data_IF_398440464301
#
_entry.id   IF_398440464301
#
_cell.length_a   1.000
_cell.length_b   1.000
_cell.length_c   1.000
_cell.angle_alpha   90.00
_cell.angle_beta   90.00
_cell.angle_gamma   90.00
#
_symmetry.space_group_name_H-M   'P 1'
#
loop_
_entity.id
_entity.type
_entity.pdbx_description
1 polymer ?
#
# COMPACT_ATOMS: atom_id res chain seq x y z
N UNK A 1 16.83 15.38 15.36
CA UNK A 1 15.48 16.35 16.23
C UNK A 1 13.98 15.42 15.31
N UNK A 2 13.96 14.73 14.15
CA UNK A 2 13.26 13.70 13.80
C UNK A 2 13.46 12.76 14.22
N UNK A 3 14.70 11.77 14.36
CA UNK A 3 14.77 10.53 14.87
C UNK A 3 14.52 10.59 16.41
N UNK A 4 14.42 11.82 17.42
CA UNK A 4 14.24 11.38 18.49
C UNK A 4 12.98 12.30 18.62
N UNK A 5 12.01 12.53 17.77
CA UNK A 5 10.87 12.81 17.49
C UNK A 5 9.82 11.39 17.71
N UNK A 6 10.55 10.36 16.70
CA UNK A 6 9.93 9.18 16.58
C UNK A 6 9.90 8.31 17.71
N UNK A 7 11.67 8.37 18.43
CA UNK A 7 11.76 7.42 19.71
C UNK A 7 11.04 7.81 20.67
N UNK A 8 10.69 9.44 20.75
CA UNK A 8 9.87 9.69 21.74
C UNK A 8 8.36 9.39 21.52
N UNK A 9 7.85 9.41 20.46
CA UNK A 9 6.55 8.54 20.01
C UNK A 9 6.45 7.44 20.53
N UNK A 10 7.40 6.23 20.55
CA UNK A 10 7.56 4.83 20.81
C UNK A 10 7.13 4.98 22.27
N UNK A 11 8.48 5.55 23.25
CA UNK A 11 8.46 5.71 24.06
C UNK A 11 7.09 6.27 24.90
N UNK A 12 6.12 7.04 24.49
CA UNK A 12 5.22 7.39 24.73
C UNK A 12 4.03 6.11 25.17
N UNK A 13 3.75 5.24 23.77
CA UNK A 13 3.41 4.26 23.89
C UNK A 13 1.88 4.34 23.44
N UNK A 14 1.02 5.92 24.12
CA UNK A 14 -0.15 6.03 23.95
C UNK A 14 -1.07 6.29 22.37
N UNK A 15 -1.90 5.19 21.88
CA UNK A 15 -2.40 5.65 20.89
C UNK A 15 -2.66 6.58 20.46
N UNK A 16 -3.62 7.70 21.01
CA UNK A 16 -3.98 9.41 20.70
C UNK A 16 -2.32 10.10 20.52
N UNK A 17 -1.66 9.57 21.18
CA UNK A 17 -0.09 10.37 20.70
C UNK A 17 0.69 9.58 19.19
N UNK A 18 0.79 8.52 19.18
CA UNK A 18 1.49 7.77 18.54
C UNK A 18 1.01 8.20 17.09
N UNK A 19 -0.05 7.81 16.84
CA UNK A 19 -0.75 8.11 15.65
C UNK A 19 -0.58 9.24 15.08
N UNK A 20 -0.65 10.35 15.48
CA UNK A 20 -0.90 11.65 14.98
C UNK A 20 0.44 12.26 14.99
N UNK A 21 1.27 11.71 15.78
CA UNK A 21 2.71 12.47 16.36
C UNK A 21 3.58 12.19 14.81
N UNK A 22 3.23 10.20 14.18
CA UNK A 22 4.11 9.50 12.94
C UNK A 22 3.56 10.81 12.35
N UNK A 23 2.11 10.90 11.86
CA UNK A 23 1.80 12.01 10.34
C UNK A 23 2.54 13.56 10.78
N UNK A 24 2.55 13.93 11.91
CA UNK A 24 3.44 15.11 12.05
C UNK A 24 5.09 15.48 11.54
N UNK A 25 5.18 14.15 11.92
CA UNK A 25 7.27 13.85 11.91
C UNK A 25 6.96 13.23 10.74
N UNK A 26 5.97 12.84 9.75
CA UNK A 26 6.34 12.41 8.72
C UNK A 26 6.57 14.00 7.64
N UNK A 27 5.33 14.82 8.11
CA UNK A 27 4.99 15.91 7.37
C UNK A 27 6.13 17.04 7.41
N UNK A 28 6.96 16.66 8.68
CA UNK A 28 8.19 17.39 8.97
C UNK A 28 8.99 17.15 8.06
N UNK A 29 9.28 15.60 7.61
CA UNK A 29 10.37 14.76 7.36
C UNK A 29 10.24 15.53 5.66
N UNK A 30 8.60 15.65 5.19
CA UNK A 30 8.69 15.90 3.63
C UNK A 30 8.60 17.50 3.57
N UNK A 31 8.47 18.32 4.33
CA UNK A 31 8.15 19.68 4.68
C UNK A 31 10.10 20.14 4.42
N UNK A 32 10.63 19.43 5.60
CA UNK A 32 12.11 19.39 5.29
C UNK A 32 13.10 19.35 3.97
N UNK A 33 12.45 17.99 3.31
CA UNK A 33 13.02 17.86 2.07
C UNK A 33 12.70 18.80 1.05
N UNK A 34 11.55 19.60 0.90
CA UNK A 34 11.11 20.85 -0.13
C UNK A 34 11.85 21.88 0.41
N UNK A 35 12.71 21.89 1.51
CA UNK A 35 13.04 23.43 1.66
C UNK A 35 14.67 23.10 1.47
N UNK A 36 15.34 21.68 1.91
CA UNK A 36 16.25 21.34 1.83
C UNK A 36 17.01 20.54 0.81
N UNK A 37 17.64 20.31 -0.29
CA UNK A 37 18.29 18.97 -1.03
C UNK A 37 18.74 17.78 -0.68
N UNK A 38 18.11 17.27 0.39
CA UNK A 38 18.52 15.92 1.29
C UNK A 38 18.11 14.77 0.56
N UNK A 39 18.69 14.34 -0.46
CA UNK A 39 17.94 13.40 -1.22
C UNK A 39 17.27 12.10 -0.23
N UNK A 40 18.13 11.86 0.81
CA UNK A 40 17.96 10.30 1.43
C UNK A 40 16.49 10.60 2.45
N UNK A 41 16.13 12.09 3.02
CA UNK A 41 15.45 12.37 3.95
C UNK A 41 13.93 11.96 3.72
N UNK A 42 13.61 11.62 2.83
CA UNK A 42 11.58 11.12 2.74
C UNK A 42 12.38 9.22 2.34
N UNK A 43 12.95 8.69 2.27
CA UNK A 43 13.32 7.40 2.07
C UNK A 43 13.44 7.13 3.78
N UNK A 44 14.25 7.72 4.36
CA UNK A 44 14.83 7.51 5.90
C UNK A 44 13.47 7.78 6.62
N UNK A 45 12.67 8.94 6.15
CA UNK A 45 11.19 8.93 6.86
C UNK A 45 10.18 8.17 6.54
N UNK A 46 10.25 7.71 5.94
CA UNK A 46 9.39 6.60 5.01
C UNK A 46 9.31 5.16 6.19
N UNK A 47 11.04 4.90 5.83
CA UNK A 47 11.36 4.10 7.06
C UNK A 47 10.84 4.16 8.96
N UNK A 48 11.42 5.36 8.88
CA UNK A 48 11.50 5.87 10.52
C UNK A 48 9.41 5.49 10.99
N UNK A 49 9.07 6.51 9.68
CA UNK A 49 7.55 6.37 9.80
C UNK A 49 6.85 4.92 10.56
N UNK A 50 6.83 4.19 9.35
CA UNK A 50 6.68 2.61 9.58
C UNK A 50 6.87 2.11 10.40
N UNK A 51 8.53 1.76 10.66
CA UNK A 51 8.79 1.44 11.65
C UNK A 51 8.29 2.00 13.04
N UNK A 52 8.44 2.94 13.28
CA UNK A 52 7.86 3.32 14.53
C UNK A 52 6.48 2.96 14.93
N UNK A 53 5.57 2.92 13.35
CA UNK A 53 4.22 2.49 13.78
C UNK A 53 4.15 0.66 14.37
N UNK A 54 4.87 -0.17 13.20
CA UNK A 54 5.29 -1.46 13.61
C UNK A 54 5.57 -2.01 14.90
N UNK A 55 6.54 -1.29 15.63
CA UNK A 55 7.02 -1.34 17.04
C UNK A 55 6.76 -1.08 17.69
N UNK A 56 5.27 0.35 17.53
CA UNK A 56 4.20 0.41 18.85
C UNK A 56 3.07 -0.35 18.80
N UNK A 57 2.82 -0.85 17.43
CA UNK A 57 1.83 -1.69 17.30
C UNK A 57 1.83 -3.11 17.80
N UNK A 58 3.43 -3.61 18.21
CA UNK A 58 4.09 -4.73 17.98
C UNK A 58 4.52 -4.95 19.53
N UNK A 59 4.00 -4.37 20.77
CA UNK A 59 3.81 -3.91 21.92
C UNK A 59 5.67 -3.40 22.31
N UNK A 60 6.07 -2.65 21.70
CA UNK A 60 6.62 -1.95 21.68
C UNK A 60 8.72 -3.71 21.79
N UNK A 61 9.06 -3.86 21.29
CA UNK A 61 9.86 -4.97 21.57
C UNK A 61 11.23 -4.51 21.82
N UNK A 62 11.19 -3.37 21.50
CA UNK A 62 12.87 -2.53 21.75
C UNK A 62 12.81 -2.00 23.23
N UNK A 63 11.62 -2.35 23.68
CA UNK A 63 12.01 -2.33 25.37
C UNK A 63 11.90 -3.05 26.17
N UNK A 64 12.08 -3.84 25.41
CA UNK A 64 12.22 -5.83 26.14
C UNK A 64 10.63 -6.26 26.32
N UNK A 65 9.66 -5.89 25.93
CA UNK A 65 8.38 -6.07 25.90
C UNK A 65 8.40 -7.65 24.82
N UNK A 66 7.15 -8.60 25.29
CA UNK A 66 7.05 -9.70 24.25
C UNK A 66 6.35 -9.06 23.28
N UNK A 67 7.00 -9.52 21.94
CA UNK A 67 6.01 -9.14 20.49
C UNK A 67 4.90 -9.77 20.73
N UNK A 68 3.89 -8.87 20.92
CA UNK A 68 2.37 -8.94 20.56
C UNK A 68 1.57 -7.93 19.96
N UNK A 69 0.91 -8.39 18.99
CA UNK A 69 0.04 -6.78 17.96
C UNK A 69 -1.05 -6.76 19.12
N UNK A 70 -0.98 -5.07 19.74
CA UNK A 70 -1.62 -4.45 20.20
C UNK A 70 -3.32 -4.64 19.75
N UNK A 71 -3.85 -4.56 20.62
CA UNK A 71 -5.33 -4.06 20.46
C UNK A 71 -5.56 -2.44 20.16
N UNK A 72 -5.12 -2.12 18.88
CA UNK A 72 -4.85 -0.64 18.26
C UNK A 72 -6.56 -0.38 17.90
N UNK A 73 -6.21 0.94 18.05
CA UNK A 73 -8.03 2.11 17.71
C UNK A 73 -8.34 1.52 16.51
N UNK A 74 -9.67 1.30 15.68
CA UNK A 74 -10.27 1.18 14.70
C UNK A 74 -9.99 1.96 14.14
N UNK A 75 -9.30 3.24 13.99
CA UNK A 75 -8.57 4.67 13.54
C UNK A 75 -7.46 4.33 12.59
N UNK A 76 -6.70 3.53 13.53
CA UNK A 76 -5.58 3.20 12.87
C UNK A 76 -4.92 3.54 11.65
N UNK A 77 -5.64 2.02 10.86
CA UNK A 77 -5.43 2.15 9.32
C UNK A 77 -5.95 3.33 8.84
N UNK A 78 -6.79 4.36 8.83
CA UNK A 78 -6.86 5.63 8.61
C UNK A 78 -5.50 6.14 8.79
N UNK A 79 -5.03 6.49 9.44
CA UNK A 79 -3.61 7.16 9.71
C UNK A 79 -2.33 6.47 8.97
N UNK A 80 -2.45 4.78 8.80
CA UNK A 80 -1.40 4.21 7.88
C UNK A 80 -1.84 5.40 6.30
N UNK A 81 -2.83 4.75 6.08
CA UNK A 81 -3.27 5.70 4.99
C UNK A 81 -2.92 7.08 4.71
N UNK A 82 -2.78 8.01 6.04
CA UNK A 82 -2.35 9.48 5.72
C UNK A 82 -0.98 9.39 5.67
N UNK A 83 -0.14 8.49 6.23
CA UNK A 83 1.65 8.39 6.63
C UNK A 83 1.70 8.44 4.66
N UNK A 84 1.13 7.55 3.93
CA UNK A 84 1.08 6.80 2.77
C UNK A 84 1.04 8.55 1.73
N UNK A 85 -0.34 8.79 1.94
CA UNK A 85 -0.87 10.23 1.63
C UNK A 85 0.63 11.52 1.78
N UNK A 86 1.16 11.33 2.61
CA UNK A 86 1.69 12.46 2.73
C UNK A 86 3.53 12.11 2.53
N UNK A 87 4.00 11.27 2.99
CA UNK A 87 5.08 10.97 1.65
C UNK A 87 4.93 10.81 0.25
N UNK A 88 3.72 10.45 -0.38
CA UNK A 88 3.56 10.16 -1.69
C UNK A 88 3.22 12.06 -2.20
N UNK A 89 2.69 13.05 -1.61
CA UNK A 89 2.42 14.47 -1.62
C UNK A 89 4.29 15.35 -1.32
N UNK A 90 5.14 14.25 -0.73
CA UNK A 90 6.37 15.01 -1.09
C UNK A 90 7.02 14.93 -1.92
N UNK A 91 6.87 13.80 -2.96
CA UNK A 91 6.77 13.54 -3.94
C UNK A 91 6.26 14.14 -4.74
N UNK A 92 5.00 14.51 -4.83
CA UNK A 92 4.08 15.19 -5.96
C UNK A 92 4.52 16.60 -5.59
N UNK A 93 5.17 17.39 -4.89
CA UNK A 93 5.05 18.68 -4.12
C UNK A 93 6.70 19.22 -4.83
N UNK A 94 7.25 18.44 -5.40
CA UNK A 94 8.57 19.07 -5.74
C UNK A 94 8.78 19.88 -7.07
N UNK A 95 9.26 20.86 -6.76
CA UNK A 95 9.29 21.64 -8.06
C UNK A 95 9.87 21.18 -9.24
N UNK A 96 11.17 20.08 -8.82
CA UNK A 96 12.10 19.98 -10.11
C UNK A 96 11.04 18.74 -10.74
N UNK A 97 11.07 18.88 -12.02
CA UNK A 97 9.99 17.55 -12.59
C UNK A 97 10.80 16.51 -12.89
N UNK A 98 10.82 16.09 -11.95
CA UNK A 98 11.82 14.65 -11.64
C UNK A 98 12.08 13.75 -12.57
N UNK A 99 13.04 14.02 -13.57
CA UNK A 99 13.90 12.60 -13.70
C UNK A 99 13.58 11.55 -12.78
N UNK A 100 13.39 10.04 -13.46
CA UNK A 100 13.07 9.46 -12.81
C UNK A 100 14.32 8.85 -12.43
N UNK A 101 14.56 9.27 -10.75
CA UNK A 101 16.05 9.09 -10.00
C UNK A 101 15.87 8.22 -9.20
N UNK A 102 16.66 7.34 -9.21
CA UNK A 102 16.44 6.04 -8.05
C UNK A 102 15.89 6.17 -6.81
N UNK A 103 16.13 7.68 -6.32
CA UNK A 103 16.19 7.57 -5.13
C UNK A 103 14.42 8.22 -4.99
N UNK A 104 13.92 8.60 -5.57
CA UNK A 104 12.39 8.94 -5.66
C UNK A 104 11.55 7.45 -6.16
N UNK A 105 12.35 6.86 -7.22
CA UNK A 105 11.53 5.62 -7.20
C UNK A 105 11.68 4.50 -6.39
N UNK A 106 12.94 4.73 -5.31
CA UNK A 106 12.93 4.08 -3.96
C UNK A 106 12.27 4.31 -3.20
N UNK A 107 11.57 5.84 -2.77
CA UNK A 107 10.74 6.55 -1.65
C UNK A 107 9.59 6.12 -2.75
N UNK A 108 8.74 5.76 -3.66
CA UNK A 108 7.81 5.10 -4.02
C UNK A 108 7.62 3.76 -3.97
N UNK A 109 8.29 3.12 -3.99
CA UNK A 109 8.30 1.99 -4.00
C UNK A 109 8.21 1.22 -2.01
N UNK A 110 9.01 1.93 -1.39
CA UNK A 110 9.10 1.76 0.12
C UNK A 110 7.16 2.09 0.92
N UNK A 111 7.15 3.55 0.00
CA UNK A 111 5.62 3.64 0.71
C UNK A 111 4.60 3.34 0.17
N UNK A 112 5.17 2.28 -0.95
CA UNK A 112 3.91 1.45 -1.25
C UNK A 112 3.96 0.41 -0.60
N UNK A 113 4.90 -0.19 -0.47
CA UNK A 113 5.59 -1.64 -0.08
C UNK A 113 5.51 -1.85 1.49
N UNK A 114 5.52 -0.30 2.66
CA UNK A 114 5.56 -0.97 3.94
C UNK A 114 4.45 -0.23 4.42
N UNK A 115 3.82 0.93 3.56
CA UNK A 115 2.54 1.62 3.70
C UNK A 115 1.39 0.44 3.71
N UNK A 116 1.52 0.03 2.35
CA UNK A 116 -0.07 -1.29 2.16
C UNK A 116 0.44 -2.73 2.60
N UNK A 117 1.54 -2.76 3.07
CA UNK A 117 2.09 -4.47 4.23
C UNK A 117 1.68 -3.76 4.95
N UNK A 118 1.82 -2.40 6.05
CA UNK A 118 1.73 -2.21 7.64
C UNK A 118 0.15 -2.21 7.27
N UNK A 119 -0.51 -1.74 6.50
CA UNK A 119 -2.11 -1.54 6.37
C UNK A 119 -2.90 -2.87 6.31
N UNK A 120 -2.38 -4.04 5.19
CA UNK A 120 -2.99 -4.86 5.03
C UNK A 120 -2.78 -6.20 6.37
N UNK A 121 -1.48 -6.28 6.79
CA UNK A 121 -1.32 -6.73 8.10
C UNK A 121 -1.82 -6.18 9.61
N UNK A 122 -2.26 -5.38 9.53
CA UNK A 122 -3.06 -4.53 10.43
C UNK A 122 -4.94 -4.53 10.48
N UNK A 123 -5.42 -4.81 9.49
CA UNK A 123 -6.19 -5.03 8.78
C UNK A 123 -6.66 -6.88 9.15
N UNK A 124 -5.86 -7.15 8.43
CA UNK A 124 -5.93 -8.91 8.81
C UNK A 124 -6.06 -9.07 9.86
N UNK A 125 -4.97 -8.70 10.82
CA UNK A 125 -5.18 -9.30 12.37
C UNK A 125 -6.89 -8.72 13.08
N UNK A 126 -7.12 -8.02 12.48
CA UNK A 126 -7.81 -6.44 13.43
C UNK A 126 -9.50 -6.09 12.87
N UNK A 127 -9.66 -6.51 11.01
CA UNK A 127 -10.85 -5.83 10.74
C UNK A 127 -11.44 -7.01 10.46
N UNK A 128 -11.88 -8.26 10.46
CA UNK A 128 -13.09 -8.66 10.25
C UNK A 128 -13.70 -9.00 9.34
N UNK A 129 -15.17 -8.17 9.21
CA UNK A 129 -16.20 -8.10 8.71
C UNK A 129 -15.63 -6.51 8.31
N UNK A 130 -15.08 -5.69 8.52
CA UNK A 130 -14.58 -4.34 7.96
C UNK A 130 -13.53 -4.27 6.75
N UNK A 131 -12.42 -5.81 6.90
CA UNK A 131 -11.59 -5.44 5.78
C UNK A 131 -12.26 -5.36 4.41
N UNK A 132 -12.69 -5.72 3.85
CA UNK A 132 -13.36 -5.26 2.32
C UNK A 132 -13.76 -3.99 2.09
N UNK A 133 -14.42 -3.07 3.20
CA UNK A 133 -14.37 -1.39 2.65
C UNK A 133 -13.12 -1.16 3.47
N UNK A 134 -12.00 -1.20 4.24
CA UNK A 134 -10.77 -0.71 4.46
C UNK A 134 -10.11 -0.82 3.50
N UNK A 135 -9.92 -2.16 2.40
CA UNK A 135 -8.94 -2.34 1.58
C UNK A 135 -9.63 -1.70 0.27
N UNK A 136 -10.67 -1.61 0.11
CA UNK A 136 -11.71 -0.31 -0.91
C UNK A 136 -11.17 1.29 -0.80
N UNK A 137 -11.27 0.85 0.62
CA UNK A 137 -10.87 2.81 0.63
C UNK A 137 -9.35 2.84 0.06
N UNK A 138 -8.96 2.25 0.38
CA UNK A 138 -7.19 2.31 0.47
C UNK A 138 -7.07 2.26 -1.18
N UNK A 139 -7.74 1.49 -1.66
CA UNK A 139 -7.68 0.89 -3.11
C UNK A 139 -8.03 2.59 -3.58
N UNK A 140 -8.94 3.34 -3.48
CA UNK A 140 -9.86 4.69 -3.70
C UNK A 140 -8.19 5.89 -3.39
N UNK A 141 -7.53 5.21 -2.34
CA UNK A 141 -6.88 6.48 -2.14
C UNK A 141 -5.30 6.47 -3.19
N UNK A 142 -5.20 5.02 -3.26
CA UNK A 142 -3.61 4.43 -3.94
C UNK A 142 -4.09 4.85 -5.46
N UNK A 143 -5.06 4.55 -6.00
CA UNK A 143 -5.53 4.32 -7.64
C UNK A 143 -5.63 6.42 -7.37
N UNK A 144 -6.37 6.99 -6.35
CA UNK A 144 -5.93 8.30 -6.65
C UNK A 144 -4.33 9.76 -6.96
N UNK A 145 -3.78 8.70 -5.66
CA UNK A 145 -2.59 9.04 -5.43
C UNK A 145 -1.54 8.80 -7.38
N UNK A 146 -2.02 7.14 -7.87
CA UNK A 146 -1.38 7.20 -9.19
C UNK A 146 -1.71 8.14 -10.14
N UNK A 147 -3.06 8.52 -10.61
CA UNK A 147 -3.50 9.51 -10.93
C UNK A 147 -3.12 10.84 -11.27
N UNK A 148 -2.34 11.51 -9.52
CA UNK A 148 -2.19 12.62 -9.44
C UNK A 148 -0.80 12.52 -10.12
N UNK A 149 0.19 11.16 -9.73
CA UNK A 149 1.71 11.06 -10.42
C UNK A 149 1.22 11.15 -11.90
N UNK A 150 0.32 10.50 -12.16
CA UNK A 150 -0.01 10.51 -14.08
C UNK A 150 -0.52 11.92 -14.44
N UNK A 151 -1.09 12.65 -14.01
CA UNK A 151 -1.80 14.06 -14.34
C UNK A 151 -0.64 14.94 -14.25
N UNK A 152 0.00 14.73 -13.35
CA UNK A 152 1.34 15.63 -13.33
C UNK A 152 2.71 15.49 -14.31
N UNK A 153 2.61 14.64 -14.84
CA UNK A 153 4.00 13.87 -15.73
C UNK A 153 4.76 13.88 -14.64
N UNK A 154 5.04 13.66 -13.61
CA UNK A 154 6.10 13.51 -12.22
C UNK A 154 6.97 12.52 -12.43
N UNK A 155 6.34 10.63 -12.40
CA UNK A 155 6.87 9.59 -12.47
C UNK A 155 5.96 9.06 -13.04
N UNK A 156 6.63 7.46 -13.94
CA UNK A 156 5.99 6.33 -14.49
C UNK A 156 6.11 5.58 -13.90
N UNK A 157 7.52 5.49 -12.86
CA UNK A 157 7.41 4.41 -12.10
C UNK A 157 6.66 4.80 -10.78
N UNK A 158 6.67 6.03 -10.15
CA UNK A 158 5.57 6.25 -9.05
C UNK A 158 4.30 6.03 -9.21
N UNK A 159 3.21 6.45 -10.83
CA UNK A 159 2.39 5.79 -11.54
C UNK A 159 1.77 4.59 -11.50
N UNK A 160 3.02 3.67 -11.46
CA UNK A 160 3.07 2.47 -11.90
C UNK A 160 2.86 1.70 -10.34
N UNK A 161 3.62 1.97 -9.87
CA UNK A 161 3.76 1.60 -8.74
C UNK A 161 2.55 1.48 -7.67
N UNK A 162 1.74 3.04 -7.63
CA UNK A 162 0.66 3.46 -6.57
C UNK A 162 -0.67 2.87 -7.36
N UNK A 163 -0.38 2.65 -8.81
CA UNK A 163 -1.64 1.64 -9.33
C UNK A 163 -1.84 0.53 -8.89
N UNK A 164 -0.57 -0.32 -9.64
CA UNK A 164 -0.36 -1.76 -8.76
C UNK A 164 -0.52 -2.42 -7.83
N UNK A 165 -0.23 -1.65 -6.54
CA UNK A 165 -0.69 -1.20 -5.06
C UNK A 165 -2.40 -1.14 -4.79
N UNK A 166 -2.72 -0.18 -5.42
CA UNK A 166 -4.18 0.26 -5.41
C UNK A 166 -4.96 -1.07 -6.13
N UNK A 167 -4.76 -1.43 -7.11
CA UNK A 167 -5.30 -2.77 -7.72
C UNK A 167 -5.45 -3.86 -6.76
N UNK A 168 -4.13 -4.13 -5.86
CA UNK A 168 -3.95 -5.37 -5.24
C UNK A 168 -4.77 -5.08 -4.15
N UNK A 169 -5.05 -3.30 -3.77
CA UNK A 169 -5.99 -3.35 -2.44
C UNK A 169 -7.33 -4.09 -3.34
N UNK A 170 -8.16 -3.75 -4.17
CA UNK A 170 -9.19 -3.81 -4.64
C UNK A 170 -9.38 -5.23 -4.87
N UNK A 171 -8.46 -5.96 -5.52
CA UNK A 171 -8.40 -7.52 -5.24
C UNK A 171 -8.46 -7.98 -3.64
N UNK A 172 -7.70 -7.43 -2.71
CA UNK A 172 -8.11 -8.00 -1.55
C UNK A 172 -9.89 -7.96 -0.90
N UNK A 173 -10.45 -6.51 -1.51
CA UNK A 173 -11.68 -6.21 -1.34
C UNK A 173 -12.69 -7.20 -1.68
N UNK A 174 -11.97 -7.57 -3.06
CA UNK A 174 -13.26 -8.44 -3.63
C UNK A 174 -13.04 -9.79 -3.20
N UNK A 175 -11.61 -10.56 -2.78
CA UNK A 175 -11.74 -11.74 -2.47
C UNK A 175 -12.49 -11.75 -0.90
N UNK A 176 -12.44 -10.86 -0.39
CA UNK A 176 -13.11 -11.09 1.59
C UNK A 176 -15.00 -10.73 0.69
N UNK A 177 -14.92 -9.78 -0.22
CA UNK A 177 -16.36 -9.34 0.01
C UNK A 177 -17.46 -10.38 -0.83
N UNK A 178 -16.46 -11.28 -1.92
CA UNK A 178 -17.15 -12.13 -2.76
C UNK A 178 -17.27 -13.57 -1.82
N UNK A 179 -18.37 -14.28 -2.24
CA UNK A 179 -18.15 -15.79 -2.03
C UNK A 179 -17.78 -16.36 -3.11
N UNK A 180 -16.97 -17.20 -3.31
CA UNK A 180 -16.63 -18.71 -4.27
C UNK A 180 -18.17 -19.12 -4.82
N UNK A 181 -18.30 -19.44 -6.57
CA UNK A 181 -16.75 -19.06 -7.19
C UNK A 181 -17.16 -17.32 -7.56
N UNK A 182 -17.83 -16.73 -7.37
CA UNK A 182 -18.27 -14.97 -7.82
C UNK A 182 -16.89 -14.35 -7.90
N UNK A 183 -16.01 -14.79 -6.50
CA UNK A 183 -14.69 -13.95 -6.71
C UNK A 183 -14.30 -13.66 -8.31
N UNK A 184 -13.77 -15.27 -9.02
CA UNK A 184 -13.68 -15.14 -9.87
C UNK A 184 -13.95 -13.75 -11.04
N UNK A 185 -15.44 -13.98 -11.43
CA UNK A 185 -15.76 -13.07 -12.35
C UNK A 185 -15.78 -11.60 -11.60
N UNK A 186 -15.66 -11.16 -10.75
CA UNK A 186 -15.52 -9.61 -10.05
C UNK A 186 -13.44 -9.38 -10.46
N UNK A 187 -12.72 -10.42 -9.98
CA UNK A 187 -11.68 -10.43 -10.36
C UNK A 187 -11.21 -10.31 -11.82
N UNK A 188 -11.83 -10.80 -13.06
CA UNK A 188 -11.94 -10.88 -14.04
C UNK A 188 -12.42 -9.78 -14.55
N UNK A 189 -12.99 -8.90 -14.55
CA UNK A 189 -13.85 -7.52 -14.33
C UNK A 189 -13.32 -6.67 -14.03
N UNK A 190 -12.47 -6.83 -13.02
CA UNK A 190 -11.21 -5.92 -12.46
C UNK A 190 -9.85 -5.73 -13.32
N UNK A 191 -9.57 -7.03 -14.43
CA UNK A 191 -8.65 -7.08 -14.85
C UNK A 191 -8.94 -6.28 -16.20
N UNK A 192 -9.84 -5.76 -16.64
CA UNK A 192 -10.88 -5.40 -17.53
C UNK A 192 -10.46 -4.01 -17.52
N UNK A 193 -10.64 -3.74 -16.43
CA UNK A 193 -10.47 -2.36 -15.93
C UNK A 193 -8.78 -1.62 -16.01
N UNK A 194 -8.21 -2.64 -15.19
CA UNK A 194 -6.87 -2.75 -15.37
C UNK A 194 -6.14 -2.19 -16.93
N UNK A 195 -6.52 -3.18 -17.35
CA UNK A 195 -5.99 -3.24 -18.91
C UNK A 195 -6.57 -1.78 -19.61
N UNK A 196 -7.54 -0.96 -18.94
CA UNK A 196 -8.44 0.07 -20.05
C UNK A 196 -7.30 1.15 -19.15
N UNK A 197 -7.10 1.10 -17.88
CA UNK A 197 -6.25 1.86 -17.42
C UNK A 197 -4.72 2.16 -17.64
N UNK A 198 -3.90 1.03 -18.10
CA UNK A 198 -2.99 0.85 -18.21
C UNK A 198 -2.99 1.48 -19.60
N UNK A 199 -3.63 0.95 -21.07
CA UNK A 199 -3.90 2.07 -21.99
C UNK A 199 -3.68 3.54 -21.64
N UNK A 200 -4.38 3.92 -20.84
CA UNK A 200 -4.71 5.07 -20.49
C UNK A 200 -3.33 5.96 -19.87
N UNK A 201 -2.81 5.55 -18.85
CA UNK A 201 -1.31 5.65 -18.42
C UNK A 201 -0.20 5.38 -19.55
N UNK A 202 -0.51 4.39 -20.40
CA UNK A 202 0.69 4.33 -21.80
C UNK A 202 1.44 3.39 -21.05
N UNK A 203 1.08 2.54 -19.93
CA UNK A 203 2.09 1.90 -19.00
C UNK A 203 2.01 0.58 -19.86
N UNK A 204 3.09 -0.24 -20.35
CA UNK A 204 3.83 -1.32 -20.86
C UNK A 204 3.73 -2.11 -19.73
N UNK A 205 4.11 -2.14 -18.11
CA UNK A 205 4.34 -2.69 -17.56
C UNK A 205 3.09 -3.10 -16.80
N UNK A 206 2.52 -2.43 -16.32
CA UNK A 206 0.57 -2.52 -15.77
C UNK A 206 0.37 -3.82 -16.90
N UNK A 207 0.57 -3.96 -17.85
CA UNK A 207 -0.27 -4.64 -19.56
C UNK A 207 0.39 -6.48 -18.94
N UNK A 208 1.97 -5.80 -18.89
CA UNK A 208 2.79 -7.50 -18.14
C UNK A 208 2.01 -7.98 -17.08
N UNK A 209 2.01 -7.50 -15.92
CA UNK A 209 1.63 -7.26 -14.61
C UNK A 209 0.43 -7.99 -14.50
N UNK A 210 -0.53 -7.24 -15.12
CA UNK A 210 -2.08 -7.68 -15.66
C UNK A 210 -2.27 -8.77 -16.16
N UNK A 211 -1.43 -9.70 -17.20
CA UNK A 211 -1.84 -10.28 -17.96
C UNK A 211 -1.17 -11.72 -17.06
N UNK A 212 -0.16 -11.42 -15.99
CA UNK A 212 0.76 -12.52 -15.24
C UNK A 212 -0.54 -12.52 -13.98
N UNK A 213 -1.39 -11.57 -13.83
CA UNK A 213 -2.46 -12.20 -12.69
C UNK A 213 -4.05 -12.45 -13.31
N UNK A 214 -3.68 -12.33 -14.45
CA UNK A 214 -5.03 -12.75 -14.99
C UNK A 214 -4.59 -14.35 -15.63
N UNK A 215 -3.67 -14.64 -15.65
CA UNK A 215 -3.57 -16.04 -15.94
C UNK A 215 -3.75 -16.76 -14.49
N UNK A 216 -2.79 -16.27 -13.29
CA UNK A 216 -3.24 -16.56 -12.29
C UNK A 216 -4.23 -16.98 -11.76
N UNK A 217 -5.42 -16.32 -11.63
CA UNK A 217 -6.94 -15.83 -12.17
C UNK A 217 -7.76 -17.43 -12.30
N UNK A 218 -7.36 -17.15 -13.96
CA UNK A 218 -8.08 -18.51 -14.75
C UNK A 218 -7.49 -19.87 -14.21
N UNK A 219 -6.09 -20.18 -13.61
CA UNK A 219 -5.56 -21.36 -12.95
C UNK A 219 -6.35 -21.84 -11.38
N UNK A 220 -6.08 -20.78 -11.07
CA UNK A 220 -6.83 -20.87 -9.67
C UNK A 220 -8.49 -21.22 -9.84
N UNK A 221 -9.29 -20.60 -11.02
CA UNK A 221 -10.69 -21.01 -11.15
C UNK A 221 -10.72 -22.37 -11.64
N UNK A 222 -9.50 -23.03 -12.36
CA UNK A 222 -9.29 -24.01 -13.11
C UNK A 222 -9.17 -25.57 -11.92
N UNK A 223 -8.41 -24.80 -10.47
CA UNK A 223 -7.92 -25.71 -9.65
C UNK A 223 -9.65 -25.66 -8.63
N UNK A 224 -9.97 -24.92 -8.67
CA UNK A 224 -11.54 -24.65 -7.63
C UNK A 224 -12.36 -25.50 -8.20
N UNK A 225 -12.60 -25.34 -9.66
CA UNK A 225 -13.83 -25.69 -10.26
C UNK A 225 -13.60 -27.53 -10.44
N UNK A 226 -12.42 -28.11 -10.33
CA UNK A 226 -11.76 -29.36 -10.12
C UNK A 226 -12.16 -29.85 -8.72
N UNK A 227 -11.61 -28.70 -7.82
CA UNK A 227 -11.94 -29.49 -6.69
C UNK A 227 -13.59 -29.89 -5.98
N UNK A 228 -14.51 -28.87 -6.35
CA UNK A 228 -15.63 -28.84 -6.63
C UNK A 228 -16.47 -29.85 -7.08
N UNK A 229 -16.22 -30.15 -8.40
CA UNK A 229 -16.84 -31.13 -9.34
C UNK A 229 -16.23 -32.39 -9.29
N UNK A 230 -15.06 -32.95 -8.87
CA UNK A 230 -14.24 -33.81 -8.81
C UNK A 230 -14.39 -34.33 -10.05
N UNK A 231 -14.19 -33.67 -11.54
CA UNK A 231 -14.03 -34.27 -12.53
C UNK A 231 -12.17 -33.71 -12.60
N UNK A 232 -11.75 -35.00 -12.81
CA UNK A 232 -10.41 -34.86 -13.46
C UNK A 232 -10.54 -34.56 -14.73
N UNK A 233 -9.64 -33.34 -14.87
CA UNK A 233 -9.27 -32.56 -15.72
C UNK A 233 -8.02 -34.05 -16.84
N UNK A 234 -7.96 -34.86 -17.15
CA UNK A 234 -7.16 -35.81 -17.95
C UNK A 234 -6.65 -34.86 -18.57
N UNK A 235 -5.79 -33.83 -18.41
CA UNK A 235 -4.64 -33.37 -19.75
C UNK A 235 -3.69 -34.99 -20.26
N UNK A 236 -4.78 -35.51 -20.91
CA UNK A 236 -3.93 -36.53 -22.23
C UNK A 236 -3.22 -35.71 -22.70
N UNK A 237 -1.26 -36.30 -22.28
CA UNK A 237 -0.46 -35.74 -23.25
C UNK A 237 -0.59 -36.89 -24.42
#
# INVERSE_FOLDING_TARGET
ALVTGYVTAIAVGAAGFVLPAVVVLSGLSVWASLRHPWPGLVPAGILLGYATYFIWAGNDPLLGRPFQFLAVPTTAPAFVLAYLVVFALGALLRRDRATEDGLTNSAAFLNCALGYGVFFVHTLARFGSGFAGAHLAAAGVLLGVAVAFWVREQSRVSTFLYAMTGYLALSMAIIKAAAMPDVFVWLSLQSVVVVATAIWFRSRFIVVANFLIYVAIVLGYIVEAKAETGISIGFGL
#
